data_IF_286685847154
#
_entry.id   IF_286685847154
#
_cell.length_a   1.000
_cell.length_b   1.000
_cell.length_c   1.000
_cell.angle_alpha   90.00
_cell.angle_beta   90.00
_cell.angle_gamma   90.00
#
_symmetry.space_group_name_H-M   'P 1'
#
loop_
_entity.id
_entity.type
_entity.pdbx_description
1 polymer ?
#
# COMPACT_ATOMS: atom_id res chain seq x y z
N UNK A 1 36.02 -12.51 -1.37
CA UNK A 1 35.73 -10.85 -1.86
C UNK A 1 34.89 -10.24 -1.01
N UNK A 2 34.98 -9.20 -0.34
CA UNK A 2 34.27 -8.51 0.39
C UNK A 2 33.69 -7.43 -0.53
N UNK A 3 32.16 -8.20 -0.02
CA UNK A 3 31.50 -6.92 -1.22
C UNK A 3 31.23 -5.90 -0.14
N UNK A 4 31.98 -4.38 -1.23
CA UNK A 4 32.27 -3.09 -0.65
C UNK A 4 30.20 -3.04 -0.57
N UNK A 5 29.89 -2.64 0.07
CA UNK A 5 28.59 -2.01 0.01
C UNK A 5 29.02 -0.42 -0.53
N UNK A 6 27.82 -0.49 -1.87
CA UNK A 6 28.57 0.55 -2.39
C UNK A 6 27.53 1.73 -2.19
N UNK A 7 28.00 3.25 -1.82
CA UNK A 7 27.45 4.46 -1.56
C UNK A 7 25.58 4.34 -1.46
N UNK A 8 25.24 3.96 -2.91
CA UNK A 8 23.80 3.58 -2.99
C UNK A 8 22.94 2.72 -2.09
N UNK A 9 23.75 1.73 -1.29
CA UNK A 9 23.24 0.78 -0.51
C UNK A 9 23.41 1.11 0.94
N UNK A 10 24.46 1.92 1.15
CA UNK A 10 24.34 3.08 2.36
C UNK A 10 23.21 3.61 2.75
N UNK A 11 22.81 4.57 1.74
CA UNK A 11 21.76 5.30 1.99
C UNK A 11 20.38 4.74 2.07
N UNK A 12 20.17 3.71 1.17
CA UNK A 12 19.08 2.82 0.87
C UNK A 12 18.68 2.14 2.18
N UNK A 13 19.96 1.57 3.46
CA UNK A 13 20.31 1.16 4.44
C UNK A 13 19.17 2.10 5.33
N UNK A 14 20.34 3.30 5.56
CA UNK A 14 20.42 4.00 6.12
C UNK A 14 18.31 4.64 6.69
N UNK A 15 18.16 5.14 5.23
CA UNK A 15 16.74 5.43 5.16
C UNK A 15 15.67 4.41 5.73
N UNK A 16 16.08 2.99 5.30
CA UNK A 16 15.20 2.04 6.12
C UNK A 16 15.23 1.79 7.75
N UNK A 17 16.18 2.00 8.28
CA UNK A 17 16.78 1.93 8.99
C UNK A 17 15.88 3.42 10.07
N UNK A 18 15.35 4.45 9.62
CA UNK A 18 14.78 5.44 9.76
C UNK A 18 13.48 5.61 9.75
N UNK A 19 13.04 5.23 9.30
CA UNK A 19 11.33 4.59 8.81
C UNK A 19 11.04 3.65 9.72
N UNK A 20 11.47 2.53 9.71
CA UNK A 20 11.76 1.56 11.20
C UNK A 20 11.71 2.13 12.62
N UNK A 21 13.00 3.28 12.74
CA UNK A 21 13.01 3.36 14.31
C UNK A 21 11.24 4.80 14.44
N UNK A 22 11.39 5.86 13.29
CA UNK A 22 9.75 6.68 13.15
C UNK A 22 8.66 5.57 13.47
N UNK A 23 8.66 4.65 12.73
CA UNK A 23 7.63 3.48 13.21
C UNK A 23 7.40 3.33 14.38
N UNK A 24 8.36 2.68 14.81
CA UNK A 24 8.85 1.72 16.45
C UNK A 24 7.98 3.18 17.21
N UNK A 25 9.01 4.26 17.28
CA UNK A 25 8.87 5.48 18.30
C UNK A 25 7.00 5.59 17.91
N UNK A 26 6.10 5.85 16.98
CA UNK A 26 4.88 5.89 16.81
C UNK A 26 3.96 5.35 17.76
N UNK A 27 4.80 3.75 17.47
CA UNK A 27 3.80 2.34 18.10
C UNK A 27 3.98 2.84 19.68
N UNK A 28 5.11 2.76 20.04
CA UNK A 28 5.33 3.08 21.40
C UNK A 28 5.17 4.10 22.02
N UNK A 29 4.77 5.27 21.80
CA UNK A 29 3.91 6.88 21.76
C UNK A 29 2.65 6.28 22.24
N UNK A 30 2.22 5.52 21.33
CA UNK A 30 0.60 5.39 21.23
C UNK A 30 0.58 4.39 22.02
N UNK A 31 1.15 3.74 22.42
CA UNK A 31 0.68 2.28 23.96
C UNK A 31 1.29 3.49 25.33
N UNK A 32 1.86 4.35 25.26
CA UNK A 32 2.44 4.71 26.51
C UNK A 32 1.78 5.74 27.23
N UNK A 33 1.25 6.28 26.25
CA UNK A 33 0.27 7.86 26.49
C UNK A 33 -1.14 7.72 27.11
N UNK A 34 -1.29 8.49 28.17
CA UNK A 34 -2.28 8.37 29.36
C UNK A 34 -3.85 8.33 28.36
N UNK A 35 -4.63 7.32 28.61
CA UNK A 35 -6.11 7.21 27.39
C UNK A 35 -7.00 8.60 27.94
N UNK A 36 -6.83 8.99 28.81
CA UNK A 36 -7.72 10.39 29.54
C UNK A 36 -7.52 11.64 29.34
N UNK A 37 -6.65 12.07 27.92
CA UNK A 37 -6.06 13.24 27.93
C UNK A 37 -6.70 13.80 26.19
N UNK A 38 -6.41 14.89 26.08
CA UNK A 38 -6.92 15.63 25.24
C UNK A 38 -5.40 15.04 23.50
N UNK A 39 -4.31 15.41 24.78
CA UNK A 39 -3.38 14.90 23.91
C UNK A 39 -3.00 13.15 23.44
N UNK A 40 -3.99 11.97 24.17
CA UNK A 40 -3.66 10.94 23.61
C UNK A 40 -4.52 10.65 22.58
N UNK A 41 -6.01 11.42 22.03
CA UNK A 41 -6.08 11.50 20.81
C UNK A 41 -5.58 11.88 19.85
N UNK A 42 -4.93 13.59 20.06
CA UNK A 42 -4.55 13.94 19.27
C UNK A 42 -3.20 13.00 18.47
N UNK A 43 -2.18 12.31 19.39
CA UNK A 43 -1.10 12.15 19.12
C UNK A 43 -1.81 10.63 18.30
N UNK A 44 -2.59 9.89 19.02
CA UNK A 44 -3.08 8.64 18.18
C UNK A 44 -3.53 8.56 17.01
N UNK A 45 -4.38 9.89 16.32
CA UNK A 45 -4.98 10.12 15.54
C UNK A 45 -3.53 10.31 14.45
N UNK A 46 -2.78 11.16 14.66
CA UNK A 46 -1.62 11.52 13.78
C UNK A 46 -0.45 10.84 13.59
N UNK A 47 -0.64 9.70 14.49
CA UNK A 47 0.39 8.69 14.41
C UNK A 47 -0.22 7.06 13.66
N UNK A 48 -1.65 7.03 13.68
CA UNK A 48 -2.48 6.34 12.50
C UNK A 48 -2.31 6.98 11.26
N UNK A 49 -2.58 8.25 11.10
CA UNK A 49 -2.03 8.84 9.38
C UNK A 49 -0.64 8.73 9.60
N UNK A 50 0.15 8.75 9.92
CA UNK A 50 1.51 8.64 9.88
C UNK A 50 1.74 7.37 9.93
N UNK A 51 1.90 6.32 10.05
CA UNK A 51 1.92 4.68 9.65
C UNK A 51 1.06 4.00 8.82
N UNK A 52 -0.14 4.74 8.39
CA UNK A 52 -0.66 4.55 7.56
C UNK A 52 -0.26 5.03 6.10
N UNK A 53 0.63 6.52 5.78
CA UNK A 53 1.02 6.53 4.81
C UNK A 53 2.60 5.61 4.79
N UNK A 54 3.44 5.25 5.68
CA UNK A 54 4.40 4.78 5.88
C UNK A 54 4.15 3.82 5.15
N UNK A 55 3.34 2.64 5.85
CA UNK A 55 3.14 1.40 5.38
C UNK A 55 2.80 1.39 4.33
N UNK A 56 1.64 1.90 3.64
CA UNK A 56 1.09 1.97 2.24
C UNK A 56 2.21 2.11 1.31
N UNK A 57 2.83 3.01 1.49
CA UNK A 57 4.19 3.74 0.72
C UNK A 57 5.18 2.52 0.84
N UNK A 58 5.16 1.78 1.26
CA UNK A 58 6.52 0.23 1.41
C UNK A 58 5.64 -0.83 0.56
N UNK A 59 4.17 -0.80 1.36
CA UNK A 59 3.42 -1.78 0.71
C UNK A 59 3.56 -1.55 -0.75
N UNK A 60 3.50 -0.46 -1.45
CA UNK A 60 3.08 -0.06 -2.78
C UNK A 60 4.29 -0.46 -3.52
N UNK A 61 5.78 0.41 -3.20
CA UNK A 61 7.05 0.10 -3.39
C UNK A 61 7.16 -1.43 -3.66
N UNK A 62 6.81 -2.14 -2.33
CA UNK A 62 7.45 -3.77 -2.43
C UNK A 62 6.47 -4.58 -3.28
N UNK A 63 5.58 -4.10 -3.64
CA UNK A 63 4.24 -5.17 -4.07
C UNK A 63 4.89 -4.66 -5.70
N UNK A 64 5.04 -3.54 -6.15
CA UNK A 64 4.50 -2.71 -7.33
C UNK A 64 6.27 -3.39 -7.73
N UNK A 65 7.36 -3.34 -6.73
CA UNK A 65 8.65 -3.83 -7.33
C UNK A 65 8.76 -5.02 -7.96
N UNK A 66 8.49 -6.28 -6.39
CA UNK A 66 8.95 -7.35 -6.26
C UNK A 66 7.82 -8.39 -6.68
N UNK A 67 6.70 -8.01 -6.56
CA UNK A 67 5.36 -8.58 -6.87
C UNK A 67 4.85 -8.48 -8.45
N UNK A 68 4.85 -7.63 -9.09
CA UNK A 68 4.22 -6.90 -10.43
C UNK A 68 5.53 -6.71 -11.23
N UNK A 69 6.46 -6.26 -11.00
CA UNK A 69 7.67 -5.82 -12.03
C UNK A 69 9.00 -7.06 -11.92
N UNK A 70 8.80 -8.05 -11.27
CA UNK A 70 10.11 -8.79 -10.94
C UNK A 70 9.72 -10.08 -12.45
N UNK A 71 10.48 -10.58 -12.93
CA UNK A 71 10.24 -11.76 -13.92
C UNK A 71 9.95 -13.09 -12.49
N UNK A 72 8.97 -13.80 -12.47
CA UNK A 72 8.33 -14.68 -11.69
C UNK A 72 8.41 -16.28 -12.55
N UNK A 73 9.12 -17.48 -12.02
CA UNK A 73 8.88 -18.81 -12.81
C UNK A 73 7.42 -19.11 -12.16
N UNK A 74 7.23 -18.91 -11.43
CA UNK A 74 5.92 -19.55 -10.34
C UNK A 74 4.36 -18.91 -11.38
N UNK A 75 3.80 -20.19 -11.75
CA UNK A 75 2.33 -19.83 -12.98
C UNK A 75 1.49 -18.48 -12.11
N UNK A 76 0.97 -18.76 -10.29
CA UNK A 76 0.22 -17.58 -9.71
C UNK A 76 1.01 -16.70 -10.32
N UNK A 77 2.25 -16.10 -9.76
CA UNK A 77 2.73 -14.93 -9.79
C UNK A 77 3.23 -14.57 -11.26
N UNK A 78 3.63 -15.67 -12.63
CA UNK A 78 3.41 -15.06 -13.72
C UNK A 78 1.86 -14.02 -13.79
N UNK A 79 0.72 -15.38 -13.65
CA UNK A 79 -0.68 -14.59 -14.02
C UNK A 79 -1.23 -13.36 -13.62
N UNK A 80 -0.34 -12.77 -11.87
CA UNK A 80 -0.38 -11.60 -11.44
C UNK A 80 0.27 -10.74 -12.08
N UNK A 81 1.74 -10.72 -12.30
CA UNK A 81 2.53 -10.05 -13.53
C UNK A 81 2.02 -9.32 -14.89
N UNK A 82 0.97 -10.14 -15.37
CA UNK A 82 0.43 -10.19 -16.79
C UNK A 82 -0.78 -10.21 -16.32
N UNK A 83 -1.51 -9.46 -15.51
CA UNK A 83 -2.80 -8.80 -14.87
C UNK A 83 -2.29 -7.22 -14.76
N UNK A 84 -1.32 -7.37 -14.19
CA UNK A 84 -0.87 -5.82 -13.86
C UNK A 84 -0.43 -5.28 -14.85
N UNK A 85 0.63 -5.82 -15.83
CA UNK A 85 1.02 -5.52 -16.96
C UNK A 85 -0.19 -4.77 -17.90
N UNK A 86 -0.99 -5.63 -18.35
CA UNK A 86 -2.48 -5.38 -19.14
C UNK A 86 -2.91 -4.18 -18.58
N UNK A 87 -3.36 -4.17 -17.36
CA UNK A 87 -4.11 -3.13 -16.64
C UNK A 87 -3.94 -2.17 -16.25
N UNK A 88 -2.33 -1.96 -16.32
CA UNK A 88 -1.97 -1.11 -15.68
C UNK A 88 -1.20 -0.24 -16.66
N UNK A 89 -0.59 -1.35 -17.32
CA UNK A 89 0.55 -0.02 -18.14
C UNK A 89 -0.42 -0.48 -19.73
N UNK A 90 -1.22 -0.99 -19.70
CA UNK A 90 -1.85 -1.11 -21.37
C UNK A 90 -3.38 -0.71 -20.88
N UNK A 91 -4.11 -0.63 -20.28
CA UNK A 91 -5.06 0.19 -19.99
C UNK A 91 -5.45 1.87 -19.06
N UNK A 92 -4.75 1.59 -17.87
CA UNK A 92 -4.73 2.93 -17.76
C UNK A 92 -3.86 3.69 -17.51
N UNK A 93 -2.10 3.28 -18.12
CA UNK A 93 -1.26 4.28 -17.83
C UNK A 93 -0.46 3.72 -19.64
N UNK A 94 -1.29 3.42 -20.32
CA UNK A 94 -0.83 3.36 -21.62
C UNK A 94 0.53 4.13 -22.37
N UNK A 95 1.86 3.90 -22.86
CA UNK A 95 3.01 4.38 -23.32
C UNK A 95 2.77 5.75 -23.91
N UNK A 96 1.40 6.30 -24.44
CA UNK A 96 1.13 7.31 -24.67
C UNK A 96 0.74 9.05 -23.78
N UNK A 97 0.16 7.71 -22.31
CA UNK A 97 0.06 9.01 -21.32
C UNK A 97 1.18 8.90 -20.27
N UNK A 98 2.32 8.21 -20.32
CA UNK A 98 3.35 8.89 -20.27
C UNK A 98 4.25 9.94 -20.58
N UNK A 99 4.04 10.55 -22.07
CA UNK A 99 3.98 11.76 -22.93
C UNK A 99 3.07 12.71 -22.37
N UNK A 100 2.31 12.38 -22.13
CA UNK A 100 0.69 13.49 -22.49
C UNK A 100 0.60 14.02 -21.25
N UNK A 101 0.59 14.95 -20.58
CA UNK A 101 -0.14 15.54 -18.97
C UNK A 101 -1.58 15.36 -19.34
N UNK A 102 -2.48 14.29 -18.93
CA UNK A 102 -3.77 14.29 -18.63
C UNK A 102 -4.23 13.81 -17.20
N UNK A 103 -4.83 13.82 -16.83
CA UNK A 103 -5.39 13.42 -15.25
C UNK A 103 -5.36 12.34 -14.96
N UNK A 104 -4.53 12.27 -13.79
CA UNK A 104 -4.44 11.01 -12.97
C UNK A 104 -5.76 10.09 -12.63
N UNK A 105 -6.00 8.86 -13.75
CA UNK A 105 -7.16 8.05 -13.35
C UNK A 105 -6.54 6.78 -12.74
N UNK A 106 -7.08 6.57 -11.93
CA UNK A 106 -6.80 5.02 -11.01
C UNK A 106 -7.68 4.09 -11.36
N UNK A 107 -7.27 3.01 -10.95
CA UNK A 107 -8.39 1.68 -11.58
C UNK A 107 -9.52 1.57 -10.90
N UNK A 108 -11.06 2.21 -11.86
CA UNK A 108 -11.69 2.13 -10.95
C UNK A 108 -12.39 0.88 -10.50
N UNK A 109 -13.17 0.66 -9.18
CA UNK A 109 -13.52 -0.62 -9.08
C UNK A 109 -15.02 -0.79 -9.30
N UNK A 110 -15.96 0.46 -10.21
CA UNK A 110 -17.04 0.49 -10.23
C UNK A 110 -17.26 1.24 -11.44
N UNK A 111 -16.49 1.75 -12.23
CA UNK A 111 -16.36 2.36 -13.60
C UNK A 111 -16.80 1.39 -14.43
N UNK A 112 -17.98 1.20 -15.35
CA UNK A 112 -18.69 0.21 -16.28
C UNK A 112 -18.06 0.75 -17.86
N UNK A 113 -16.72 1.80 -17.62
CA UNK A 113 -16.20 1.94 -19.04
C UNK A 113 -14.53 1.79 -19.19
N UNK A 114 -13.88 0.64 -18.35
CA UNK A 114 -12.99 0.22 -18.49
C UNK A 114 -12.43 -0.73 -19.41
N UNK A 115 -11.55 -0.65 -20.50
CA UNK A 115 -10.98 -1.50 -21.80
C UNK A 115 -11.14 -2.87 -21.17
N UNK A 116 -11.42 -3.72 -21.21
CA UNK A 116 -11.90 -5.04 -20.87
C UNK A 116 -10.24 -5.91 -20.74
N UNK A 117 -9.64 -5.67 -18.91
CA UNK A 117 -8.99 -6.45 -18.61
C UNK A 117 -9.04 -8.02 -18.83
N UNK A 118 -10.20 -8.88 -19.00
CA UNK A 118 -10.49 -10.10 -19.84
C UNK A 118 -11.35 -9.98 -20.15
N UNK A 119 -11.37 -11.40 -21.17
CA UNK A 119 -12.13 -11.88 -22.11
C UNK A 119 -13.91 -11.33 -21.88
N UNK A 120 -14.24 -11.78 -20.27
CA UNK A 120 -16.26 -11.44 -20.18
C UNK A 120 -16.24 -10.41 -18.65
N UNK A 121 -17.61 -10.24 -18.93
CA UNK A 121 -17.20 -9.12 -17.98
C UNK A 121 -17.35 -9.56 -16.52
N UNK A 122 -17.70 -10.91 -16.17
CA UNK A 122 -17.52 -11.34 -14.77
C UNK A 122 -15.82 -11.52 -14.28
N UNK A 123 -15.08 -11.83 -15.48
CA UNK A 123 -13.57 -12.00 -15.87
C UNK A 123 -12.90 -10.97 -14.94
N UNK A 124 -13.33 -9.24 -15.78
CA UNK A 124 -12.95 -8.40 -15.45
C UNK A 124 -13.52 -7.49 -13.85
N UNK A 125 -14.69 -7.93 -13.50
CA UNK A 125 -14.86 -7.67 -11.78
C UNK A 125 -13.79 -8.74 -11.00
N UNK A 126 -13.80 -10.15 -11.01
CA UNK A 126 -13.04 -10.75 -10.19
C UNK A 126 -11.72 -10.44 -10.66
N UNK A 127 -10.79 -9.93 -11.46
CA UNK A 127 -9.59 -9.43 -11.47
C UNK A 127 -9.57 -8.07 -10.43
N UNK A 128 -10.42 -7.04 -10.85
CA UNK A 128 -10.43 -6.15 -10.35
C UNK A 128 -10.65 -6.28 -8.52
N UNK A 129 -11.57 -7.14 -8.21
CA UNK A 129 -12.09 -7.51 -6.82
C UNK A 129 -10.97 -7.99 -6.17
N UNK A 130 -10.12 -9.43 -6.71
CA UNK A 130 -8.73 -9.75 -6.69
C UNK A 130 -7.68 -9.16 -6.07
N UNK A 131 -7.34 -7.85 -7.48
CA UNK A 131 -6.32 -6.59 -7.13
C UNK A 131 -6.91 -6.07 -5.84
N UNK A 132 -7.83 -5.28 -5.82
CA UNK A 132 -8.35 -4.60 -4.81
C UNK A 132 -8.40 -5.58 -3.23
N UNK A 133 -8.81 -6.98 -3.00
CA UNK A 133 -8.68 -7.52 -2.08
C UNK A 133 -7.39 -8.35 -1.74
N UNK A 134 -6.40 -8.22 -2.63
CA UNK A 134 -5.01 -8.39 -1.90
C UNK A 134 -4.22 -7.85 -1.40
N UNK A 135 -4.99 -6.12 -1.98
CA UNK A 135 -4.17 -4.81 -1.30
C UNK A 135 -4.99 -4.78 0.01
N UNK A 136 -5.84 -4.92 0.29
CA UNK A 136 -6.60 -4.75 1.77
C UNK A 136 -6.09 -6.02 2.37
N UNK A 137 -6.49 -7.47 2.34
CA UNK A 137 -5.67 -8.42 2.89
C UNK A 137 -4.20 -7.89 3.48
N UNK A 138 -2.70 -7.83 2.65
CA UNK A 138 -1.72 -7.18 2.94
C UNK A 138 -2.26 -5.82 3.67
N UNK A 139 -2.88 -4.89 3.66
CA UNK A 139 -2.73 -3.89 4.63
C UNK A 139 -3.38 -4.27 5.74
N UNK A 140 -4.23 -5.10 5.86
CA UNK A 140 -5.09 -5.71 7.12
C UNK A 140 -3.85 -6.67 7.93
N UNK A 141 -3.09 -7.28 7.37
CA UNK A 141 -2.49 -8.18 7.99
C UNK A 141 -0.35 -7.16 8.22
N UNK A 142 -0.12 -6.42 7.68
CA UNK A 142 1.08 -5.35 7.60
C UNK A 142 1.35 -4.08 8.42
N UNK A 143 -0.23 -3.63 8.72
CA UNK A 143 -0.39 -2.57 9.14
C UNK A 143 -1.48 -2.88 9.98
N UNK A 144 -3.21 -2.70 9.78
CA UNK A 144 -4.03 -2.46 10.99
C UNK A 144 -3.32 -3.41 11.47
N UNK A 145 -3.53 -5.09 12.08
CA UNK A 145 -3.84 -5.85 12.76
C UNK A 145 -2.37 -5.76 13.97
N UNK A 146 -1.46 -5.68 12.97
CA UNK A 146 -0.16 -4.88 13.99
C UNK A 146 0.26 -4.18 14.66
N UNK A 147 -0.47 -2.90 14.57
CA UNK A 147 -0.99 -1.62 15.01
C UNK A 147 -2.36 -1.55 16.38
N UNK A 148 -3.17 -2.61 15.81
CA UNK A 148 -3.85 -3.37 17.13
C UNK A 148 -3.27 -3.82 17.68
N UNK A 149 -2.78 -4.94 17.04
CA UNK A 149 -2.15 -6.27 18.45
C UNK A 149 -0.85 -5.51 19.23
N UNK A 150 -0.15 -4.66 19.02
CA UNK A 150 0.54 -4.03 19.48
C UNK A 150 0.30 -3.05 20.49
N UNK A 151 -0.40 -2.09 20.44
CA UNK A 151 -0.66 -1.01 21.00
C UNK A 151 -2.59 -0.89 22.06
N UNK A 152 -3.13 -2.17 21.52
CA UNK A 152 -4.37 -1.86 21.78
C UNK A 152 -5.11 -0.92 21.86
N UNK A 153 -4.90 0.40 21.06
CA UNK A 153 -5.03 1.78 21.03
C UNK A 153 -6.33 1.92 20.23
N UNK A 154 -7.44 1.89 20.70
CA UNK A 154 -8.83 1.97 19.20
C UNK A 154 -9.33 3.53 18.23
N UNK A 155 -8.39 4.40 19.02
CA UNK A 155 -8.18 5.81 18.46
C UNK A 155 -7.18 5.03 17.32
N UNK A 156 -6.38 4.79 17.80
CA UNK A 156 -5.29 4.64 16.57
C UNK A 156 -5.66 3.92 15.01
N UNK A 157 -6.20 2.29 15.96
CA UNK A 157 -7.17 1.48 14.95
C UNK A 157 -7.66 2.43 14.20
N UNK A 158 -9.08 3.27 14.73
CA UNK A 158 -9.82 3.67 14.07
C UNK A 158 -9.18 4.69 12.95
N UNK A 159 -8.44 5.50 13.19
CA UNK A 159 -7.66 6.42 12.17
C UNK A 159 -6.76 5.80 11.24
N UNK A 160 -6.12 4.92 11.90
CA UNK A 160 -5.10 3.56 10.50
C UNK A 160 -6.43 3.04 9.45
N UNK A 161 -7.47 2.54 10.28
CA UNK A 161 -8.64 2.49 9.15
C UNK A 161 -9.13 3.29 8.13
N UNK A 162 -9.42 4.78 8.98
CA UNK A 162 -10.42 5.62 8.05
C UNK A 162 -8.81 6.53 7.34
N UNK A 163 -7.73 6.67 7.53
CA UNK A 163 -6.49 7.18 6.86
C UNK A 163 -6.37 6.28 5.69
N UNK A 164 -6.64 4.78 5.86
CA UNK A 164 -6.59 3.71 4.47
C UNK A 164 -7.79 4.16 3.92
N UNK A 165 -9.01 3.94 3.92
CA UNK A 165 -9.89 3.99 3.22
C UNK A 165 -9.83 5.01 2.64
N UNK A 166 -9.72 6.70 3.00
CA UNK A 166 -9.10 7.90 2.26
C UNK A 166 -8.04 7.71 1.51
N UNK A 167 -6.69 7.02 1.41
CA UNK A 167 -5.57 6.89 0.90
C UNK A 167 -6.19 6.25 -0.51
N UNK A 168 -6.95 4.47 -0.09
CA UNK A 168 -6.81 3.87 -0.90
C UNK A 168 -8.42 3.77 -1.88
N UNK A 169 -9.05 5.07 -1.75
CA UNK A 169 -10.09 5.87 -2.73
C UNK A 169 -11.20 4.44 -2.68
N UNK A 170 -11.19 3.83 -1.44
CA UNK A 170 -12.24 2.42 -1.04
C UNK A 170 -13.83 2.74 -1.28
N UNK A 171 -14.10 4.07 -1.46
CA UNK A 171 -15.58 4.62 -1.34
C UNK A 171 -15.98 5.36 -2.74
N UNK A 172 -15.20 5.45 -3.99
CA UNK A 172 -15.82 6.77 -4.97
C UNK A 172 -16.16 5.51 -6.05
#
# INVERSE_FOLDING_TARGET
MKNKITPLEKNQFFIACTILLVTISLLLLSTIITKDTPFYMGTSILSGIAITVIGLSLQEWTVHRYLYHRHHKNFLMKHIYTIHHIGHHSVIFPPERYVTNGPVKRHPIFENNVKELGESRSSNFLTRLSHSGSYMLLTCMTIIGPCWLITQNSILLLSTIVSTIIICHVVV
#
